data_IF_663890370105
#
_entry.id   IF_663890370105
#
_cell.length_a   1.000
_cell.length_b   1.000
_cell.length_c   1.000
_cell.angle_alpha   90.00
_cell.angle_beta   90.00
_cell.angle_gamma   90.00
#
_symmetry.space_group_name_H-M   'P 1'
#
loop_
_entity.id
_entity.type
_entity.pdbx_description
1 polymer ?
#
# COMPACT_ATOMS: atom_id res chain seq x y z
N UNK A 1 -23.69 21.44 1.26
CA UNK A 1 -24.14 20.24 0.56
C UNK A 1 -23.52 19.95 -1.10
N UNK A 2 -22.51 18.83 -0.76
CA UNK A 2 -21.96 18.68 -2.09
C UNK A 2 -22.38 18.07 -3.18
N UNK A 3 -22.21 18.33 -4.38
CA UNK A 3 -23.05 17.86 -5.61
C UNK A 3 -22.07 17.30 -6.31
N UNK A 4 -21.35 15.67 -6.55
CA UNK A 4 -21.25 15.30 -7.02
C UNK A 4 -21.97 13.93 -8.77
N UNK A 5 -21.52 13.91 -9.97
CA UNK A 5 -21.51 12.70 -10.19
C UNK A 5 -19.87 11.86 -10.30
N UNK A 6 -19.91 10.65 -10.28
CA UNK A 6 -19.04 9.84 -10.80
C UNK A 6 -18.07 10.25 -12.25
N UNK A 7 -19.04 10.87 -12.61
CA UNK A 7 -18.95 11.27 -14.09
C UNK A 7 -17.80 12.74 -14.23
N UNK A 8 -17.72 13.65 -12.60
CA UNK A 8 -17.31 14.44 -13.06
C UNK A 8 -15.97 14.85 -13.13
N UNK A 9 -15.03 15.31 -13.16
CA UNK A 9 -13.31 15.36 -12.69
C UNK A 9 -13.17 16.45 -11.73
N UNK A 10 -13.66 17.49 -11.90
CA UNK A 10 -13.77 18.87 -10.47
C UNK A 10 -14.99 19.64 -10.38
N UNK A 11 -14.90 20.17 -9.77
CA UNK A 11 -16.13 21.14 -9.18
C UNK A 11 -16.35 22.39 -10.65
N UNK A 12 -15.38 22.97 -11.18
CA UNK A 12 -15.38 23.67 -12.16
C UNK A 12 -15.34 23.37 -13.45
N UNK A 13 -15.50 21.89 -13.56
CA UNK A 13 -15.34 21.75 -15.15
C UNK A 13 -16.54 21.48 -15.70
N UNK A 14 -16.77 21.77 -16.55
CA UNK A 14 -18.23 21.48 -17.97
C UNK A 14 -18.68 20.15 -17.93
N UNK A 15 -19.67 20.15 -16.73
CA UNK A 15 -19.69 18.45 -16.67
C UNK A 15 -21.02 18.43 -17.59
N UNK A 16 -21.40 17.81 -18.70
CA UNK A 16 -22.74 17.74 -18.72
C UNK A 16 -24.16 17.23 -18.28
N UNK A 17 -23.35 15.90 -17.34
CA UNK A 17 -23.92 15.10 -16.45
C UNK A 17 -25.11 16.18 -14.98
N UNK A 18 -25.77 15.82 -15.51
CA UNK A 18 -26.72 16.14 -14.22
C UNK A 18 -25.69 15.87 -12.33
N UNK A 19 -25.60 16.65 -11.71
CA UNK A 19 -25.20 16.16 -10.57
C UNK A 19 -26.21 16.14 -9.07
N UNK A 20 -25.93 15.24 -8.49
CA UNK A 20 -26.87 14.44 -7.43
C UNK A 20 -26.00 15.06 -6.05
N UNK A 21 -26.92 14.96 -4.92
CA UNK A 21 -26.66 15.34 -3.68
C UNK A 21 -25.73 14.07 -3.07
N UNK A 22 -24.72 13.74 -2.66
CA UNK A 22 -23.87 12.62 -2.47
C UNK A 22 -23.11 13.07 -1.19
N UNK A 23 -22.89 11.85 -0.27
CA UNK A 23 -22.04 12.50 1.03
C UNK A 23 -20.81 12.15 0.42
N UNK A 24 -19.98 13.12 1.23
CA UNK A 24 -18.76 12.86 1.22
C UNK A 24 -17.38 11.91 2.58
N UNK A 25 -17.32 11.00 2.14
CA UNK A 25 -16.51 10.10 3.06
C UNK A 25 -15.30 10.63 3.14
N UNK A 26 -14.93 10.47 4.30
CA UNK A 26 -13.91 10.89 4.84
C UNK A 26 -12.98 9.40 4.65
N UNK A 27 -12.04 9.30 3.80
CA UNK A 27 -11.44 8.11 3.06
C UNK A 27 -9.52 7.97 3.78
N UNK A 28 -9.02 9.08 3.98
CA UNK A 28 -7.80 8.64 4.39
C UNK A 28 -7.46 10.17 5.23
N UNK A 29 -6.87 10.60 6.52
CA UNK A 29 -6.45 11.21 6.99
C UNK A 29 -5.02 11.45 7.29
N UNK A 30 -3.79 12.21 7.48
CA UNK A 30 -2.44 12.04 7.71
C UNK A 30 -2.30 13.30 8.51
N UNK A 31 -0.65 13.56 9.37
CA UNK A 31 -0.47 14.49 9.66
C UNK A 31 0.82 14.92 8.93
N UNK A 32 1.08 16.09 8.04
CA UNK A 32 2.42 16.64 7.92
C UNK A 32 2.71 17.49 8.83
N UNK A 33 3.81 16.81 10.28
CA UNK A 33 4.20 17.67 11.28
C UNK A 33 4.80 18.22 10.70
N UNK A 34 5.68 18.26 9.65
CA UNK A 34 7.26 19.60 9.43
C UNK A 34 6.82 20.33 8.88
N UNK A 35 5.39 20.81 8.43
CA UNK A 35 4.60 21.79 7.76
C UNK A 35 3.61 22.55 8.51
N UNK A 36 2.89 22.25 9.51
CA UNK A 36 2.61 21.92 10.32
C UNK A 36 0.77 21.71 9.35
N UNK A 37 0.61 21.00 8.30
CA UNK A 37 -0.37 21.16 7.59
C UNK A 37 -1.05 19.39 7.83
N UNK A 38 -2.73 19.50 7.54
CA UNK A 38 -3.36 18.20 7.60
C UNK A 38 -3.74 17.76 6.47
N UNK A 39 -3.36 16.29 5.37
CA UNK A 39 -3.88 15.49 4.50
C UNK A 39 -5.21 15.61 4.84
N UNK A 40 -6.19 15.58 4.00
CA UNK A 40 -7.23 14.78 4.21
C UNK A 40 -7.83 14.40 2.45
N UNK A 41 -8.09 13.22 2.62
CA UNK A 41 -8.56 12.60 1.48
C UNK A 41 -9.89 12.33 1.25
N UNK A 42 -10.95 12.52 0.27
CA UNK A 42 -12.64 11.74 0.71
C UNK A 42 -12.54 11.40 -0.93
N UNK A 43 -13.65 10.89 -0.87
CA UNK A 43 -14.50 10.16 -2.07
C UNK A 43 -15.14 10.95 -2.62
N UNK A 44 -15.46 12.43 -2.32
CA UNK A 44 -15.88 13.42 -3.46
C UNK A 44 -14.88 13.56 -4.57
N UNK A 45 -15.61 14.54 -5.46
CA UNK A 45 -14.57 14.90 -6.70
C UNK A 45 -13.81 13.60 -7.22
N UNK A 46 -14.03 12.50 -7.28
CA UNK A 46 -13.19 11.42 -7.78
C UNK A 46 -12.03 10.92 -6.61
N UNK A 47 -12.16 11.22 -5.76
CA UNK A 47 -11.33 10.84 -4.45
C UNK A 47 -9.73 11.74 -4.90
N UNK A 48 -10.18 13.28 -4.50
CA UNK A 48 -9.21 14.42 -4.74
C UNK A 48 -8.36 14.36 -3.07
N UNK A 49 -7.54 14.76 -2.54
CA UNK A 49 -6.99 14.97 -1.18
C UNK A 49 -6.52 16.48 -1.27
N UNK A 50 -6.24 16.96 -0.14
CA UNK A 50 -6.03 18.25 0.01
C UNK A 50 -5.32 18.34 1.27
N UNK A 51 -4.01 19.62 1.28
CA UNK A 51 -3.48 20.21 2.12
C UNK A 51 -4.11 21.08 2.80
N UNK A 52 -4.73 21.28 3.96
CA UNK A 52 -5.11 21.93 5.20
C UNK A 52 -4.41 22.45 6.39
N UNK A 53 -4.50 24.01 6.85
CA UNK A 53 -3.71 24.33 8.17
C UNK A 53 -4.17 23.50 9.42
N UNK A 54 -3.20 22.34 9.95
CA UNK A 54 -3.11 22.38 10.99
C UNK A 54 -3.99 23.17 12.41
N UNK A 55 -3.78 24.38 12.79
CA UNK A 55 -4.51 25.28 13.21
C UNK A 55 -5.52 25.96 13.49
N UNK A 56 -5.91 25.71 11.63
CA UNK A 56 -7.70 25.99 10.99
C UNK A 56 -7.85 24.97 9.90
N UNK A 57 -8.12 23.94 10.52
CA UNK A 57 -8.45 22.93 9.47
C UNK A 57 -9.65 23.16 8.46
N UNK A 58 -10.26 24.70 8.62
CA UNK A 58 -11.00 25.16 7.17
C UNK A 58 -10.72 25.76 6.40
N UNK A 59 -9.15 25.94 6.61
CA UNK A 59 -8.12 26.90 5.56
C UNK A 59 -7.50 25.55 4.97
N UNK A 60 -8.03 25.72 3.62
CA UNK A 60 -7.55 24.44 2.13
C UNK A 60 -6.60 25.47 1.78
N UNK A 61 -5.62 24.53 1.79
CA UNK A 61 -4.26 25.62 1.26
C UNK A 61 -4.08 24.90 -0.14
N UNK A 62 -4.02 23.88 -0.59
CA UNK A 62 -3.84 23.19 -1.33
C UNK A 62 -4.88 21.42 -2.50
N UNK A 63 -5.71 21.98 -3.06
CA UNK A 63 -6.33 20.62 -3.48
C UNK A 63 -5.67 19.89 -4.89
N UNK A 64 -5.19 18.32 -5.19
CA UNK A 64 -4.44 17.29 -5.74
C UNK A 64 -5.31 18.10 -6.82
N UNK A 65 -4.68 17.86 -7.91
CA UNK A 65 -5.22 18.37 -9.03
C UNK A 65 -5.34 17.24 -9.95
N UNK A 66 -5.24 15.90 -10.00
CA UNK A 66 -5.82 15.09 -10.45
C UNK A 66 -6.69 13.66 -8.65
N UNK A 67 -7.38 13.28 -9.45
CA UNK A 67 -8.04 12.06 -8.58
C UNK A 67 -6.83 11.10 -8.11
N UNK A 68 -7.05 10.94 -6.41
CA UNK A 68 -5.55 9.78 -6.28
C UNK A 68 -6.26 8.66 -5.45
N UNK A 69 -7.45 8.58 -4.88
CA UNK A 69 -7.98 7.39 -4.64
C UNK A 69 -9.14 7.21 -4.44
N UNK A 70 -9.56 5.72 -3.80
CA UNK A 70 -11.26 5.43 -4.22
C UNK A 70 -12.20 6.28 -3.96
N UNK A 71 -12.97 6.61 -4.93
CA UNK A 71 -13.64 7.35 -4.71
C UNK A 71 -15.40 6.95 -4.23
N UNK A 72 -15.42 5.64 -3.79
CA UNK A 72 -16.85 5.16 -3.94
C UNK A 72 -16.77 4.96 -2.16
N UNK A 73 -18.19 4.71 -1.21
CA UNK A 73 -18.01 4.34 0.72
C UNK A 73 -17.11 3.27 0.55
N UNK A 74 -17.05 2.62 0.18
CA UNK A 74 -16.89 0.98 0.60
C UNK A 74 -15.04 0.23 0.21
N UNK A 75 -14.50 0.41 -0.88
CA UNK A 75 -13.46 0.58 -0.69
C UNK A 75 -11.96 1.30 -0.15
N UNK A 76 -11.03 0.37 0.07
CA UNK A 76 -10.50 0.78 1.06
C UNK A 76 -9.26 2.42 0.30
N UNK A 77 -8.95 2.69 1.29
CA UNK A 77 -7.81 3.52 1.00
C UNK A 77 -6.61 3.94 2.38
N UNK A 78 -5.62 3.75 2.15
CA UNK A 78 -4.41 4.22 3.30
C UNK A 78 -3.74 5.92 1.98
N UNK A 79 -3.27 6.31 3.42
CA UNK A 79 -2.42 7.06 3.32
C UNK A 79 -1.10 7.42 4.52
N UNK A 80 -0.26 7.84 4.43
CA UNK A 80 0.72 8.33 5.26
C UNK A 80 2.09 8.77 4.92
N UNK A 81 2.38 9.92 6.27
CA UNK A 81 3.76 10.69 5.47
C UNK A 81 5.06 9.73 6.09
N UNK A 82 6.12 9.79 4.85
CA UNK A 82 7.43 9.21 5.25
C UNK A 82 8.50 9.67 3.96
N UNK A 83 9.84 8.79 4.61
CA UNK A 83 10.71 9.39 3.77
C UNK A 83 10.13 9.66 2.35
N UNK A 84 10.80 10.21 1.01
CA UNK A 84 11.27 9.63 -0.41
C UNK A 84 12.17 9.39 -0.57
N UNK A 85 12.60 9.22 -2.24
CA UNK A 85 13.87 8.82 -2.23
C UNK A 85 14.73 10.04 -2.42
N UNK A 86 14.70 11.33 -2.44
CA UNK A 86 15.55 12.38 -2.58
C UNK A 86 15.33 13.34 -1.14
N UNK A 87 15.27 12.60 0.11
CA UNK A 87 15.32 12.34 1.25
C UNK A 87 14.47 13.53 1.61
N UNK A 88 13.33 13.59 0.97
CA UNK A 88 12.20 14.77 1.30
C UNK A 88 10.89 14.31 1.73
N UNK A 89 10.17 14.70 2.55
CA UNK A 89 8.78 13.93 2.87
C UNK A 89 7.71 13.90 1.60
N UNK A 90 7.12 12.31 1.68
CA UNK A 90 6.16 12.18 0.43
C UNK A 90 5.02 11.49 1.16
N UNK A 91 4.08 11.89 0.55
CA UNK A 91 2.78 10.87 0.73
C UNK A 91 2.73 9.42 0.33
N UNK A 92 3.12 8.66 0.87
CA UNK A 92 2.06 7.56 0.46
C UNK A 92 1.12 6.89 0.72
N UNK A 93 0.41 6.58 -0.79
CA UNK A 93 -0.28 6.08 -0.96
C UNK A 93 -0.85 4.42 -1.41
N UNK A 94 -2.05 4.24 -1.16
CA UNK A 94 -2.27 2.79 -1.47
C UNK A 94 -3.78 2.71 -1.67
N UNK A 95 -4.49 2.33 -2.76
CA UNK A 95 -5.99 2.72 -2.68
C UNK A 95 -6.16 1.00 -3.65
N UNK A 96 -7.54 0.79 -3.44
CA UNK A 96 -8.21 -0.41 -3.61
C UNK A 96 -8.71 0.52 -4.72
N UNK A 97 -8.87 -0.01 -6.24
CA UNK A 97 -9.23 0.27 -7.70
C UNK A 97 -10.77 0.22 -7.67
N UNK A 98 -11.44 1.35 -8.24
CA UNK A 98 -12.65 1.32 -8.36
C UNK A 98 -12.80 2.01 -9.88
N UNK A 99 -13.73 1.07 -10.20
CA UNK A 99 -13.78 1.36 -11.96
C UNK A 99 -15.03 2.41 -11.80
N UNK A 100 -14.32 3.38 -12.61
CA UNK A 100 -15.22 4.93 -12.99
C UNK A 100 -14.78 5.39 -14.36
N UNK A 101 -15.66 6.59 -14.62
CA UNK A 101 -15.36 7.27 -15.86
C UNK A 101 -14.15 8.13 -15.66
N UNK A 102 -13.31 8.50 -16.74
CA UNK A 102 -12.45 9.27 -16.79
C UNK A 102 -11.43 8.83 -16.02
N UNK A 103 -9.39 9.38 -16.33
CA UNK A 103 -8.91 9.22 -15.37
C UNK A 103 -8.60 8.14 -14.19
N UNK A 104 -9.73 7.37 -13.73
CA UNK A 104 -9.26 6.13 -12.88
C UNK A 104 -8.52 5.31 -13.13
N UNK A 105 -8.25 4.94 -14.66
CA UNK A 105 -7.66 4.09 -15.36
C UNK A 105 -6.42 4.12 -14.78
N UNK A 106 -5.72 5.56 -14.42
CA UNK A 106 -4.75 6.49 -14.31
C UNK A 106 -4.08 6.20 -12.79
N UNK A 107 -5.22 5.98 -12.11
CA UNK A 107 -4.45 6.22 -10.27
C UNK A 107 -3.95 4.21 -10.29
N UNK A 108 -2.51 4.59 -9.48
CA UNK A 108 -2.00 3.84 -9.27
C UNK A 108 -2.59 2.40 -8.30
N UNK A 109 -1.81 1.61 -7.86
CA UNK A 109 -2.49 0.72 -6.58
C UNK A 109 -1.39 1.42 -5.19
N UNK A 110 -0.30 1.49 -5.16
CA UNK A 110 0.72 2.28 -5.21
C UNK A 110 1.72 3.33 -5.26
N UNK A 111 1.59 4.20 -4.30
CA UNK A 111 2.33 5.68 -5.11
C UNK A 111 2.98 6.13 -3.60
N UNK A 112 3.86 6.75 -4.29
CA UNK A 112 4.35 8.14 -3.22
C UNK A 112 4.52 9.71 -4.02
N UNK A 113 4.30 10.55 -3.32
CA UNK A 113 3.63 11.48 -4.25
C UNK A 113 4.39 12.88 -3.37
N UNK A 114 4.82 13.73 -4.16
CA UNK A 114 5.84 15.28 -2.98
C UNK A 114 4.25 16.21 -2.39
N UNK A 115 5.01 16.57 -1.12
CA UNK A 115 4.05 17.08 -0.51
C UNK A 115 4.31 19.01 -0.28
N UNK A 116 5.71 19.14 -0.82
CA UNK A 116 6.38 20.50 -0.90
C UNK A 116 6.74 20.52 -2.50
N UNK A 117 7.20 21.60 -3.10
CA UNK A 117 7.45 21.89 -4.07
C UNK A 117 9.31 22.02 -4.14
N UNK A 118 9.53 21.92 -3.18
CA UNK A 118 11.06 22.07 -3.60
C UNK A 118 11.84 22.94 -4.26
N UNK A 119 12.81 22.90 -4.62
CA UNK A 119 13.76 23.98 -5.74
C UNK A 119 12.94 23.56 -7.09
N UNK A 120 12.38 22.69 -7.22
CA UNK A 120 11.65 21.80 -8.85
C UNK A 120 10.86 22.96 -9.75
N UNK A 121 10.42 22.52 -10.61
CA UNK A 121 9.28 22.50 -11.34
C UNK A 121 7.87 21.55 -10.73
N UNK A 122 8.29 20.64 -9.99
CA UNK A 122 7.24 19.59 -9.71
C UNK A 122 6.40 20.06 -8.49
N UNK A 123 4.86 19.98 -9.01
CA UNK A 123 4.01 20.53 -7.67
C UNK A 123 3.69 19.37 -6.65
N UNK A 124 2.89 20.16 -5.34
CA UNK A 124 2.43 18.52 -4.56
C UNK A 124 1.44 18.08 -5.27
N UNK A 125 1.18 16.65 -4.55
CA UNK A 125 0.73 16.17 -4.92
C UNK A 125 0.96 15.00 -6.59
N UNK A 126 1.85 15.58 -7.26
CA UNK A 126 2.86 14.86 -8.37
C UNK A 126 3.57 14.15 -7.65
N UNK A 127 4.08 12.63 -8.47
CA UNK A 127 5.17 11.67 -8.17
C UNK A 127 6.12 12.12 -7.82
N UNK A 128 6.65 11.54 -6.49
CA UNK A 128 8.07 12.15 -5.86
C UNK A 128 9.42 12.00 -6.52
N UNK A 129 9.04 10.95 -7.61
CA UNK A 129 10.22 10.78 -8.92
C UNK A 129 8.92 9.98 -10.10
N UNK A 130 9.50 10.81 -11.36
CA UNK A 130 9.05 10.48 -12.72
C UNK A 130 9.93 10.35 -13.25
N UNK A 131 10.32 9.49 -13.81
CA UNK A 131 11.17 9.08 -15.06
C UNK A 131 10.29 8.71 -16.07
N UNK A 132 10.90 8.63 -17.38
CA UNK A 132 10.65 8.60 -18.67
C UNK A 132 9.64 7.08 -19.18
N UNK A 133 9.89 6.07 -17.96
CA UNK A 133 8.86 4.73 -18.66
C UNK A 133 8.78 4.38 -17.47
N UNK A 134 9.09 5.00 -16.12
CA UNK A 134 8.89 4.35 -14.52
C UNK A 134 8.43 5.47 -13.67
N UNK A 135 8.24 5.54 -12.63
CA UNK A 135 8.21 6.41 -11.43
C UNK A 135 8.40 5.56 -10.09
N UNK A 136 7.40 6.51 -9.03
CA UNK A 136 7.42 5.98 -8.01
C UNK A 136 5.23 5.56 -7.57
N UNK A 137 5.43 4.67 -8.42
CA UNK A 137 4.24 3.75 -8.59
C UNK A 137 4.21 2.62 -9.37
N UNK A 138 3.17 1.94 -9.00
CA UNK A 138 2.40 0.39 -9.60
C UNK A 138 1.15 0.40 -9.67
N UNK A 139 0.61 0.13 -10.94
CA UNK A 139 -0.35 0.04 -11.02
C UNK A 139 -1.01 -1.34 -11.35
N UNK A 140 -2.48 -1.61 -11.09
CA UNK A 140 -2.66 -2.65 -11.62
C UNK A 140 -2.47 -3.04 -13.26
N UNK A 141 -2.10 -4.28 -13.92
CA UNK A 141 -2.29 -4.41 -15.11
C UNK A 141 -3.85 -4.33 -15.77
N UNK A 142 -4.74 -3.51 -16.61
CA UNK A 142 -6.13 -3.21 -17.05
C UNK A 142 -7.10 -4.65 -16.86
N UNK A 143 -6.22 -5.73 -17.54
CA UNK A 143 -7.19 -6.65 -17.99
C UNK A 143 -7.45 -7.29 -16.23
N UNK A 144 -6.67 -7.21 -15.34
CA UNK A 144 -7.11 -7.45 -13.81
C UNK A 144 -7.96 -6.71 -12.96
N UNK A 145 -8.06 -5.13 -13.43
CA UNK A 145 -8.40 -4.25 -12.86
C UNK A 145 -10.34 -4.79 -12.07
N UNK A 146 -10.99 -5.44 -13.02
CA UNK A 146 -12.25 -5.77 -12.47
C UNK A 146 -12.43 -6.78 -11.80
N UNK A 147 -11.66 -7.90 -11.48
CA UNK A 147 -11.67 -9.14 -11.10
C UNK A 147 -10.77 -8.96 -10.04
N UNK A 148 -9.36 -8.52 -10.08
CA UNK A 148 -8.17 -9.00 -8.89
C UNK A 148 -8.65 -7.46 -8.00
N UNK A 149 -8.77 -7.68 -6.80
CA UNK A 149 -9.05 -6.24 -5.90
C UNK A 149 -8.13 -6.73 -4.82
N UNK A 150 -7.86 -5.44 -4.01
CA UNK A 150 -6.29 -5.56 -3.12
C UNK A 150 -7.37 -4.29 -2.12
N UNK A 151 -7.28 -4.54 -0.89
CA UNK A 151 -8.10 -3.70 0.04
C UNK A 151 -6.65 -3.26 0.73
N UNK A 152 -6.36 -2.19 1.12
CA UNK A 152 -5.66 -1.58 1.60
C UNK A 152 -5.98 -1.69 3.53
N UNK A 153 -4.81 -1.92 4.06
CA UNK A 153 -5.62 -2.20 5.85
C UNK A 153 -4.94 -1.06 6.56
N UNK A 154 -4.05 -1.33 6.36
CA UNK A 154 -2.58 -0.04 7.30
C UNK A 154 -1.44 -0.17 6.21
N UNK A 155 -0.88 1.02 6.39
CA UNK A 155 0.27 1.40 5.97
C UNK A 155 1.45 2.55 7.43
N UNK A 156 2.77 2.38 6.90
CA UNK A 156 3.91 2.33 8.37
C UNK A 156 5.01 2.71 7.56
N UNK A 157 6.09 3.69 7.97
CA UNK A 157 7.47 3.57 7.58
C UNK A 157 8.18 2.75 8.95
N UNK A 158 9.32 2.23 8.57
CA UNK A 158 10.29 1.65 9.53
C UNK A 158 11.31 1.38 9.21
N UNK A 159 12.27 2.15 9.44
CA UNK A 159 13.98 1.92 8.96
C UNK A 159 13.56 2.33 7.72
N UNK A 160 13.89 2.02 6.50
CA UNK A 160 13.95 2.49 5.45
C UNK A 160 13.40 1.95 4.66
N UNK A 161 11.94 1.75 4.69
CA UNK A 161 10.94 1.06 3.90
C UNK A 161 10.04 1.77 4.39
N UNK A 162 8.85 1.48 3.27
CA UNK A 162 7.57 1.92 3.54
C UNK A 162 6.14 0.64 3.07
N UNK A 163 5.81 0.28 4.09
CA UNK A 163 5.15 -0.86 4.26
C UNK A 163 3.63 -0.42 4.13
N UNK A 164 3.15 -1.63 3.07
CA UNK A 164 1.50 -2.12 3.26
C UNK A 164 0.54 -2.94 3.63
N UNK A 165 0.16 -3.05 4.38
CA UNK A 165 -0.63 -4.46 5.03
C UNK A 165 -1.93 -4.27 4.62
N UNK A 166 -2.24 -5.48 3.17
CA UNK A 166 -3.00 -5.46 1.88
C UNK A 166 -4.02 -7.07 2.86
N UNK A 167 -5.07 -7.24 2.14
CA UNK A 167 -6.10 -8.26 2.05
C UNK A 167 -5.99 -8.44 0.33
N UNK A 168 -6.04 -9.36 -0.40
CA UNK A 168 -6.42 -9.36 -1.60
C UNK A 168 -6.29 -11.21 -2.18
N UNK A 169 -6.77 -11.40 -2.85
CA UNK A 169 -6.57 -13.21 -3.44
C UNK A 169 -5.08 -13.80 -3.26
N UNK A 170 -4.80 -14.55 -2.97
CA UNK A 170 -3.65 -15.11 -3.17
C UNK A 170 -3.27 -15.82 -4.59
N UNK A 171 -4.12 -16.00 -5.40
CA UNK A 171 -3.87 -16.09 -6.76
C UNK A 171 -4.94 -15.52 -7.65
N UNK A 172 -4.99 -15.19 -9.02
CA UNK A 172 -5.93 -14.91 -9.93
C UNK A 172 -6.86 -16.06 -9.79
N UNK A 173 -8.18 -15.30 -9.97
CA UNK A 173 -9.56 -16.09 -9.99
C UNK A 173 -10.52 -15.67 -8.96
N UNK A 174 -11.57 -15.85 -8.81
CA UNK A 174 -13.32 -15.20 -8.08
C UNK A 174 -12.78 -16.52 -7.00
N UNK A 175 -12.44 -17.65 -7.21
CA UNK A 175 -12.40 -18.88 -6.60
C UNK A 175 -10.85 -18.78 -5.61
N UNK A 176 -10.05 -17.33 -5.77
CA UNK A 176 -8.60 -17.71 -4.95
C UNK A 176 -8.98 -17.19 -3.69
N UNK A 177 -8.28 -18.38 -2.55
CA UNK A 177 -8.28 -17.78 -1.18
C UNK A 177 -7.69 -16.16 -0.68
N UNK A 178 -8.46 -15.52 -0.25
CA UNK A 178 -8.01 -13.96 0.54
C UNK A 178 -6.74 -14.47 1.77
N UNK A 179 -5.87 -13.42 1.73
CA UNK A 179 -4.57 -13.85 2.10
C UNK A 179 -4.05 -12.34 2.01
N UNK A 180 -3.69 -12.09 3.64
CA UNK A 180 -2.74 -11.11 4.16
C UNK A 180 -1.67 -10.96 3.83
N UNK A 181 -1.29 -9.68 3.26
CA UNK A 181 -0.38 -9.99 2.50
C UNK A 181 1.11 -8.42 3.17
N UNK A 182 1.91 -8.25 3.38
CA UNK A 182 2.60 -7.04 3.52
C UNK A 182 3.29 -6.72 2.40
N UNK A 183 3.54 -5.75 1.89
CA UNK A 183 4.02 -4.99 0.65
C UNK A 183 4.60 -4.00 1.30
N UNK A 184 6.37 -3.98 0.76
CA UNK A 184 7.14 -3.04 0.75
C UNK A 184 7.51 -2.73 -0.34
N UNK A 185 8.27 -1.04 0.25
CA UNK A 185 9.03 -0.31 -1.27
C UNK A 185 10.14 0.41 -0.16
N UNK A 186 11.27 0.25 -0.72
CA UNK A 186 12.49 1.63 -0.33
C UNK A 186 12.15 2.79 -0.38
N UNK A 187 12.01 3.59 0.76
CA UNK A 187 12.30 4.57 0.56
C UNK A 187 13.03 5.53 0.11
N UNK A 188 14.11 5.26 -0.34
CA UNK A 188 15.50 5.45 -1.34
C UNK A 188 14.82 5.46 -2.90
N UNK A 189 14.11 4.05 -3.53
CA UNK A 189 13.45 3.94 -4.56
C UNK A 189 12.82 4.50 -5.46
N UNK A 190 13.09 5.78 -6.41
CA UNK A 190 12.79 6.32 -7.07
C UNK A 190 12.30 5.61 -8.44
N UNK A 191 11.56 4.26 -8.60
CA UNK A 191 11.35 3.67 -9.66
C UNK A 191 10.52 2.71 -9.39
N UNK A 192 10.34 2.15 -8.06
CA UNK A 192 9.31 1.24 -7.18
C UNK A 192 10.03 0.15 -8.26
N UNK A 193 11.19 -0.31 -8.09
CA UNK A 193 11.58 -1.49 -8.35
C UNK A 193 11.61 -2.78 -7.32
N UNK A 194 11.83 -1.63 -6.28
CA UNK A 194 12.05 -2.55 -4.71
C UNK A 194 10.55 -3.21 -4.37
N UNK A 195 9.70 -2.82 -5.03
CA UNK A 195 8.11 -3.44 -4.65
C UNK A 195 8.33 -4.79 -4.51
N UNK A 196 7.53 -5.21 -3.72
CA UNK A 196 7.22 -6.75 -2.89
C UNK A 196 6.33 -6.92 -1.96
N UNK A 197 5.87 -8.34 -2.01
CA UNK A 197 4.76 -8.69 -1.19
C UNK A 197 5.16 -9.97 -0.90
N UNK A 198 5.41 -9.92 0.69
CA UNK A 198 5.22 -11.35 1.52
C UNK A 198 3.81 -11.51 2.19
N UNK A 199 3.29 -12.68 2.61
CA UNK A 199 2.18 -12.76 2.97
C UNK A 199 2.45 -12.55 4.66
N UNK A 200 1.54 -12.48 5.25
CA UNK A 200 1.64 -12.31 6.84
C UNK A 200 0.64 -13.51 7.30
N UNK A 201 1.08 -14.70 8.13
CA UNK A 201 0.58 -15.99 8.45
C UNK A 201 0.63 -15.38 10.18
N UNK A 202 -1.17 -15.86 10.34
CA UNK A 202 -1.34 -15.57 11.70
C UNK A 202 -1.85 -16.68 12.15
N UNK A 203 -1.25 -18.32 12.58
CA UNK A 203 -1.89 -19.31 12.68
C UNK A 203 -1.83 -19.64 14.34
N UNK A 204 -2.98 -20.47 14.68
CA UNK A 204 -3.03 -20.74 15.97
C UNK A 204 -4.04 -22.48 16.34
N UNK A 205 -3.40 -23.09 16.68
CA UNK A 205 -4.29 -24.72 16.68
C UNK A 205 -4.77 -25.05 15.29
N UNK A 206 -4.17 -24.86 14.00
CA UNK A 206 -4.69 -25.37 12.87
C UNK A 206 -5.67 -24.03 12.14
N UNK A 207 -5.96 -23.07 12.74
CA UNK A 207 -6.70 -22.06 12.14
C UNK A 207 -5.97 -21.06 11.57
N UNK A 208 -6.11 -20.84 10.71
CA UNK A 208 -5.29 -20.01 10.03
C UNK A 208 -6.48 -18.62 10.25
N UNK A 209 -5.72 -17.38 10.84
CA UNK A 209 -6.58 -16.17 10.93
C UNK A 209 -6.09 -15.29 9.54
N UNK A 210 -6.53 -15.51 8.37
CA UNK A 210 -5.85 -14.74 7.15
C UNK A 210 -6.73 -13.74 6.56
N UNK A 211 -7.66 -13.07 7.54
CA UNK A 211 -7.86 -11.26 7.34
C UNK A 211 -7.64 -10.32 8.10
N UNK A 212 -6.54 -9.72 7.58
CA UNK A 212 -5.73 -8.77 8.36
C UNK A 212 -6.86 -7.86 8.71
N UNK A 213 -7.12 -7.05 9.60
CA UNK A 213 -8.22 -6.27 10.03
C UNK A 213 -7.28 -4.75 10.59
N UNK A 214 -6.55 -4.78 11.00
CA UNK A 214 -5.40 -3.91 11.73
C UNK A 214 -4.36 -3.87 12.00
N UNK A 215 -3.41 -3.00 11.54
CA UNK A 215 -1.85 -3.23 12.33
C UNK A 215 -1.39 -1.75 12.81
N UNK A 216 -0.91 -2.31 13.72
CA UNK A 216 0.39 -1.33 14.67
C UNK A 216 1.62 -1.18 14.66
N UNK A 217 2.50 0.00 14.50
CA UNK A 217 3.91 -0.54 15.11
C UNK A 217 4.16 -0.18 16.27
N UNK A 218 5.19 -0.59 16.90
CA UNK A 218 5.76 -0.17 18.24
C UNK A 218 7.01 -1.10 18.78
N UNK A 219 7.51 -0.16 20.11
CA UNK A 219 9.04 -0.70 20.44
C UNK A 219 8.62 -1.81 21.15
N UNK A 220 9.14 -3.05 20.80
CA UNK A 220 9.24 -4.19 22.14
C UNK A 220 9.89 -3.30 23.53
N UNK A 221 8.80 -3.51 24.29
CA UNK A 221 9.82 -3.40 25.92
C UNK A 221 10.23 -4.86 26.63
N UNK A 222 11.26 -4.62 27.30
CA UNK A 222 12.14 -5.87 27.75
C UNK A 222 11.60 -7.17 27.62
N UNK A 223 10.33 -7.72 28.64
CA UNK A 223 9.47 -8.76 28.19
C UNK A 223 9.43 -9.23 27.27
N UNK A 224 8.43 -8.51 26.20
CA UNK A 224 8.66 -9.43 25.21
C UNK A 224 9.74 -9.04 24.10
N UNK A 225 10.57 -8.61 24.34
CA UNK A 225 11.71 -8.36 23.42
C UNK A 225 12.56 -9.95 23.40
N UNK A 226 12.56 -9.99 24.93
CA UNK A 226 13.21 -11.67 25.40
C UNK A 226 12.40 -12.39 25.19
N UNK A 227 11.01 -12.67 24.90
CA UNK A 227 10.21 -13.86 24.63
C UNK A 227 10.81 -14.09 23.01
N UNK A 228 11.08 -12.55 21.65
CA UNK A 228 11.13 -12.70 20.67
C UNK A 228 12.46 -12.90 20.65
N UNK A 229 13.67 -12.84 21.25
CA UNK A 229 14.90 -12.93 21.25
C UNK A 229 15.40 -11.63 20.45
N UNK A 230 15.07 -10.80 20.20
CA UNK A 230 14.99 -9.28 19.93
C UNK A 230 15.71 -8.07 21.31
N UNK A 231 16.13 -7.21 20.49
CA UNK A 231 16.43 -6.23 21.39
C UNK A 231 15.19 -5.32 22.31
N UNK A 232 15.62 -5.02 23.55
CA UNK A 232 14.53 -3.93 23.82
C UNK A 232 14.70 -2.57 22.79
N UNK A 233 13.59 -2.17 22.96
CA UNK A 233 13.19 -1.10 21.54
C UNK A 233 13.01 -1.05 20.26
N UNK A 234 13.37 -2.57 20.01
CA UNK A 234 13.50 -2.65 18.36
C UNK A 234 11.76 -2.93 18.14
N UNK A 235 11.95 -2.57 16.87
CA UNK A 235 9.98 -2.42 16.23
C UNK A 235 9.64 -3.42 15.85
N UNK A 236 8.56 -4.13 16.72
CA UNK A 236 7.14 -4.84 16.36
C UNK A 236 6.16 -4.09 15.27
N UNK A 237 5.45 -5.54 14.57
CA UNK A 237 4.16 -5.33 14.06
C UNK A 237 3.50 -5.80 14.72
N UNK A 238 2.36 -5.26 14.90
CA UNK A 238 1.13 -6.05 15.47
C UNK A 238 0.34 -5.96 14.61
N UNK A 239 -0.64 -7.21 14.14
CA UNK A 239 -1.40 -7.19 13.59
C UNK A 239 -2.33 -8.15 13.99
N UNK A 240 -3.94 -7.63 13.86
CA UNK A 240 -5.25 -8.22 14.28
C UNK A 240 -5.71 -8.85 13.55
N UNK A 241 -5.93 -9.91 13.33
CA UNK A 241 -6.52 -11.29 12.34
C UNK A 241 -8.35 -11.77 12.70
N UNK A 242 -8.81 -11.75 11.53
CA UNK A 242 -9.96 -12.45 11.55
C UNK A 242 -9.63 -13.88 10.98
N UNK A 243 -10.73 -15.11 10.91
CA UNK A 243 -10.94 -16.23 10.67
C UNK A 243 -11.53 -15.77 9.18
N UNK A 244 -11.57 -16.26 8.31
CA UNK A 244 -12.51 -16.22 7.44
C UNK A 244 -13.24 -17.17 7.12
N UNK A 245 -14.90 -17.26 6.96
CA UNK A 245 -15.76 -18.18 6.74
C UNK A 245 -15.76 -18.89 5.84
N UNK A 246 -14.78 -20.12 5.98
CA UNK A 246 -14.60 -21.58 4.66
C UNK A 246 -16.30 -21.52 4.33
N UNK A 247 -16.91 -21.56 5.26
CA UNK A 247 -18.22 -21.80 4.40
C UNK A 247 -19.19 -21.10 3.87
N UNK A 248 -19.19 -20.14 3.81
CA UNK A 248 -19.62 -18.75 2.91
C UNK A 248 -19.14 -19.62 1.59
N UNK A 249 -19.91 -18.68 0.40
CA UNK A 249 -19.58 -18.66 -0.74
C UNK A 249 -19.32 -16.89 -0.94
N UNK A 250 -19.15 -16.20 -0.29
CA UNK A 250 -18.96 -15.29 -0.25
C UNK A 250 -17.43 -15.09 0.60
N UNK A 251 -16.02 -14.83 -0.02
CA UNK A 251 -15.19 -14.56 0.32
C UNK A 251 -15.03 -13.16 1.08
N UNK A 252 -13.59 -12.87 2.13
CA UNK A 252 -13.45 -11.74 3.11
C UNK A 252 -14.40 -11.55 4.06
N UNK A 253 -15.12 -13.03 4.39
CA UNK A 253 -16.32 -12.95 5.19
C UNK A 253 -15.92 -12.77 6.88
N UNK A 254 -15.86 -11.82 7.74
CA UNK A 254 -15.04 -12.23 8.96
C UNK A 254 -15.93 -12.68 9.74
N UNK A 255 -15.35 -13.95 10.47
CA UNK A 255 -15.94 -14.49 11.77
C UNK A 255 -15.50 -13.61 12.52
N UNK A 256 -16.34 -14.39 13.61
CA UNK A 256 -15.77 -13.63 15.47
C UNK A 256 -14.69 -14.06 15.92
N UNK A 257 -13.75 -15.14 15.08
CA UNK A 257 -12.79 -16.08 15.74
C UNK A 257 -11.65 -14.66 15.25
N UNK A 258 -10.86 -14.06 16.47
CA UNK A 258 -9.84 -13.78 16.20
C UNK A 258 -8.76 -13.76 16.92
N UNK A 259 -7.38 -13.00 16.33
CA UNK A 259 -6.00 -13.07 16.88
C UNK A 259 -5.33 -12.04 17.00
N UNK A 260 -4.66 -11.94 17.85
CA UNK A 260 -2.80 -11.16 17.54
C UNK A 260 -2.19 -11.61 17.36
N UNK A 261 -1.11 -11.48 16.57
CA UNK A 261 -0.04 -11.67 16.06
C UNK A 261 0.84 -10.58 15.75
N UNK A 262 2.60 -10.91 16.47
CA UNK A 262 3.09 -9.90 16.32
C UNK A 262 4.93 -10.75 15.42
N UNK A 263 5.05 -9.30 15.07
CA UNK A 263 6.69 -9.91 14.10
C UNK A 263 7.51 -8.50 14.15
N UNK A 264 8.65 -9.23 14.77
CA UNK A 264 9.78 -8.70 14.51
C UNK A 264 10.18 -7.93 13.28
N UNK A 265 10.28 -6.91 13.18
CA UNK A 265 10.33 -6.12 11.62
C UNK A 265 11.15 -6.03 11.09
N UNK A 266 12.84 -5.95 12.26
CA UNK A 266 14.06 -5.92 11.52
C UNK A 266 14.71 -7.19 11.25
N UNK A 267 14.25 -8.20 12.42
CA UNK A 267 15.00 -9.40 12.65
C UNK A 267 14.06 -10.64 11.85
N UNK A 268 12.86 -10.80 12.01
CA UNK A 268 11.82 -11.83 11.16
C UNK A 268 11.39 -11.39 9.57
N UNK A 269 11.03 -10.18 9.78
CA UNK A 269 10.11 -9.94 8.72
C UNK A 269 11.02 -9.35 7.49
N UNK A 270 12.18 -8.43 7.70
CA UNK A 270 12.87 -8.15 6.69
C UNK A 270 14.25 -9.11 6.02
N UNK A 271 13.92 -10.00 6.99
CA UNK A 271 14.74 -11.04 6.80
C UNK A 271 14.10 -12.48 5.50
N UNK A 272 12.77 -12.38 5.81
CA UNK A 272 11.98 -12.73 5.14
C UNK A 272 11.99 -12.15 3.86
N UNK A 273 12.10 -11.32 3.29
CA UNK A 273 11.82 -10.25 2.42
C UNK A 273 13.67 -10.47 1.74
N UNK A 274 14.74 -10.59 2.44
CA UNK A 274 15.58 -10.82 2.37
C UNK A 274 15.69 -12.13 1.39
N UNK A 275 15.64 -13.26 1.86
CA UNK A 275 15.75 -14.89 1.80
C UNK A 275 14.83 -14.71 0.14
N UNK A 276 13.17 -13.72 0.02
CA UNK A 276 12.70 -14.20 -1.00
C UNK A 276 13.37 -13.58 -2.33
N UNK A 277 13.61 -12.40 -2.40
CA UNK A 277 14.52 -11.72 -2.69
C UNK A 277 15.95 -11.63 -3.53
N UNK A 278 16.68 -13.10 -2.83
CA UNK A 278 18.03 -13.13 -2.91
C UNK A 278 17.43 -14.87 -3.47
N UNK A 279 16.29 -15.63 -3.33
CA UNK A 279 16.12 -17.08 -4.15
C UNK A 279 15.99 -16.42 -6.05
N UNK A 280 14.90 -15.68 -6.12
CA UNK A 280 14.88 -14.80 -7.33
C UNK A 280 16.00 -14.78 -8.00
N UNK A 281 16.86 -13.81 -7.28
CA UNK A 281 18.26 -13.29 -7.87
C UNK A 281 18.87 -14.50 -8.12
N UNK A 282 19.04 -15.84 -7.38
CA UNK A 282 19.53 -17.07 -7.86
C UNK A 282 18.66 -17.62 -9.15
N UNK A 283 18.06 -16.97 -9.68
CA UNK A 283 16.77 -17.55 -10.67
C UNK A 283 16.22 -18.55 -10.25
N UNK A 284 15.51 -19.22 -8.93
CA UNK A 284 14.89 -20.17 -8.81
C UNK A 284 13.61 -18.76 -8.60
N UNK A 285 12.18 -20.02 -9.10
CA UNK A 285 10.91 -19.17 -8.80
C UNK A 285 9.91 -18.42 -9.92
N UNK A 286 8.68 -18.44 -9.68
CA UNK A 286 8.92 -17.17 -10.72
C UNK A 286 8.03 -15.97 -9.68
N UNK A 287 8.12 -15.05 -10.47
CA UNK A 287 8.10 -13.38 -9.80
C UNK A 287 6.45 -13.32 -9.25
N UNK A 288 5.69 -14.33 -9.55
CA UNK A 288 4.08 -14.46 -8.68
C UNK A 288 3.78 -13.00 -8.49
N UNK A 289 3.35 -12.39 -8.81
CA UNK A 289 2.47 -10.65 -8.91
C UNK A 289 2.23 -10.35 -11.03
N UNK A 290 1.21 -11.91 -11.26
CA UNK A 290 0.62 -11.31 -12.64
C UNK A 290 -0.18 -10.07 -12.28
N UNK A 291 -0.70 -9.16 -11.63
CA UNK A 291 -1.39 -8.36 -11.90
C UNK A 291 -0.90 -6.79 -11.66
N UNK A 292 0.53 -7.22 -11.81
CA UNK A 292 1.75 -6.27 -11.53
C UNK A 292 2.70 -6.60 -12.82
N UNK A 293 1.87 -7.07 -14.17
CA UNK A 293 3.08 -7.69 -15.13
C UNK A 293 4.07 -8.55 -14.72
N UNK A 294 4.45 -9.25 -13.67
CA UNK A 294 5.36 -9.86 -13.06
C UNK A 294 5.15 -11.05 -12.64
N UNK A 295 5.26 -11.94 -13.70
CA UNK A 295 4.82 -13.34 -13.34
C UNK A 295 5.91 -14.09 -14.34
N UNK A 296 6.96 -13.59 -14.92
CA UNK A 296 8.19 -14.28 -15.61
C UNK A 296 8.89 -15.36 -14.38
N UNK A 297 9.81 -15.54 -15.33
CA UNK A 297 11.03 -16.74 -14.32
C UNK A 297 11.57 -15.24 -14.10
N UNK A 298 12.46 -15.71 -12.52
CA UNK A 298 13.22 -15.26 -11.76
C UNK A 298 14.39 -14.90 -12.18
N UNK A 299 15.12 -14.38 -13.07
CA UNK A 299 16.76 -14.22 -13.72
C UNK A 299 18.04 -14.23 -12.60
N UNK A 300 18.45 -15.94 -13.04
CA UNK A 300 19.62 -15.57 -12.21
C UNK A 300 20.84 -14.65 -12.13
N UNK A 301 21.45 -13.76 -11.12
CA UNK A 301 21.97 -13.31 -10.96
C UNK A 301 23.62 -12.96 -9.92
N UNK A 302 25.06 -12.20 -10.02
CA UNK A 302 25.74 -12.33 -9.36
C UNK A 302 25.99 -11.39 -8.44
N UNK A 303 24.72 -10.56 -8.41
CA UNK A 303 24.59 -9.64 -7.46
C UNK A 303 24.43 -9.97 -6.09
N UNK A 304 24.88 -9.17 -4.75
CA UNK A 304 24.74 -9.40 -3.50
C UNK A 304 23.33 -8.68 -2.93
N UNK A 305 23.08 -8.98 -1.62
CA UNK A 305 21.78 -8.63 -1.22
C UNK A 305 22.17 -6.67 -1.18
N UNK A 306 23.11 -6.31 -0.97
CA UNK A 306 23.50 -4.78 -0.98
C UNK A 306 23.24 -4.39 -1.98
N UNK A 307 23.36 -5.09 -3.17
CA UNK A 307 23.28 -4.63 -4.66
C UNK A 307 21.41 -4.58 -5.31
N UNK A 308 20.82 -5.05 -4.58
CA UNK A 308 19.97 -5.51 -5.00
C UNK A 308 18.75 -5.04 -3.79
N UNK A 309 18.84 -4.51 -2.60
CA UNK A 309 18.27 -4.71 -1.05
C UNK A 309 16.79 -3.31 -1.51
N UNK A 310 17.33 -2.36 -2.33
CA UNK A 310 15.98 -0.98 -2.78
C UNK A 310 16.04 -1.50 -4.33
N UNK A 311 15.71 -3.14 -5.23
CA UNK A 311 15.82 -3.32 -6.50
C UNK A 311 16.59 -2.84 -6.94
N UNK A 312 16.31 -3.67 -8.65
CA UNK A 312 17.37 -3.13 -9.77
C UNK A 312 15.96 -3.83 -10.80
N UNK A 313 16.43 -2.76 -11.75
CA UNK A 313 15.24 -3.35 -12.96
C UNK A 313 15.04 -4.59 -13.54
N UNK A 314 16.49 -5.44 -13.25
CA UNK A 314 16.41 -6.75 -13.25
C UNK A 314 15.42 -7.36 -12.24
N UNK A 315 14.79 -8.65 -11.87
CA UNK A 315 13.56 -9.27 -10.80
C UNK A 315 12.90 -7.99 -10.65
N UNK A 316 12.43 -6.66 -11.16
CA UNK A 316 11.50 -5.98 -10.12
C UNK A 316 10.22 -6.57 -9.94
N UNK A 317 9.12 -5.93 -8.98
CA UNK A 317 8.27 -6.53 -8.06
C UNK A 317 7.97 -8.60 -7.83
N UNK A 318 8.71 -8.50 -6.96
CA UNK A 318 8.59 -9.91 -6.57
C UNK A 318 7.49 -10.22 -5.27
N UNK A 319 6.73 -11.08 -5.52
CA UNK A 319 5.70 -11.99 -4.41
C UNK A 319 6.56 -13.04 -4.06
N UNK A 320 7.19 -13.05 -2.71
CA UNK A 320 7.09 -14.22 -2.04
C UNK A 320 6.20 -15.34 -1.90
N UNK A 321 6.64 -16.34 -1.36
CA UNK A 321 5.78 -17.34 -0.68
C UNK A 321 6.32 -17.25 0.53
N UNK A 322 5.35 -18.06 1.78
CA UNK A 322 6.02 -18.23 2.80
C UNK A 322 6.28 -19.83 2.27
N UNK A 323 7.88 -20.11 2.14
CA UNK A 323 7.99 -21.65 2.51
C UNK A 323 7.65 -21.50 3.73
N UNK A 324 7.50 -22.57 3.97
CA UNK A 324 7.48 -23.49 5.85
C UNK A 324 8.85 -24.02 5.80
N UNK A 325 9.29 -22.72 7.53
CA UNK A 325 10.24 -23.85 7.68
C UNK A 325 9.51 -24.86 8.55
N UNK A 326 9.72 -25.95 8.19
CA UNK A 326 9.65 -27.58 8.52
C UNK A 326 10.39 -27.62 9.96
#
# INVERSE_FOLDING_TARGET
MCLSVEECGSRNDSCTAIRHKTNSHAKALAVYDKSSQLIECTSLFQGRCRLRNLHNISDVQIESPEPMIANDAGSSAVVFVGMGPSREPVLYVGTTFVKGPLFRDDIPAVTSLRLSRGDGEAKEFELADKGLATGTEISLERKFRSSYRIDYVGGFESGRYAYFATRQGATIGEDAPIQSRLVRVCTGDAHFYSYTEVPLECIKHDINYNLIQDVYVATAGYNLAKSLGISEGDEVLYGVFVADDMTSFQRNFPTRRSAVCVYPIQKHVEKKFEENIMECYRGKNLKQLPWFKSSDGCKGTHLSWKDVECGQDVNKNIAARWLYDN
#
